data_IF_103447744799
#
_entry.id   IF_103447744799
#
_cell.length_a   1.000
_cell.length_b   1.000
_cell.length_c   1.000
_cell.angle_alpha   90.00
_cell.angle_beta   90.00
_cell.angle_gamma   90.00
#
_symmetry.space_group_name_H-M   'P 1'
#
loop_
_entity.id
_entity.type
_entity.pdbx_description
1 polymer ?
#
# COMPACT_ATOMS: atom_id res chain seq x y z
N UNK A 1 8.93 2.33 -13.29
CA UNK A 1 8.31 0.60 -12.55
C UNK A 1 9.24 -0.21 -13.38
N UNK A 2 9.28 -1.74 -12.87
CA UNK A 2 9.76 -2.89 -13.62
C UNK A 2 8.92 -3.29 -14.37
N UNK A 3 8.19 -3.79 -15.88
CA UNK A 3 7.25 -4.47 -15.94
C UNK A 3 7.09 -5.79 -16.14
N UNK A 4 8.25 -6.58 -15.27
CA UNK A 4 8.26 -7.96 -14.88
C UNK A 4 7.52 -7.65 -14.07
N UNK A 5 8.08 -7.21 -12.50
CA UNK A 5 7.41 -7.05 -11.38
C UNK A 5 5.84 -6.55 -11.64
N UNK A 6 5.57 -5.77 -12.28
CA UNK A 6 3.90 -5.54 -12.63
C UNK A 6 3.28 -6.59 -13.03
N UNK A 7 3.99 -7.26 -14.12
CA UNK A 7 3.25 -8.15 -14.62
C UNK A 7 3.11 -9.34 -13.69
N UNK A 8 3.92 -10.06 -12.95
CA UNK A 8 4.12 -10.48 -11.98
C UNK A 8 2.96 -10.47 -10.58
N UNK A 9 2.44 -9.15 -10.46
CA UNK A 9 1.66 -8.34 -9.17
C UNK A 9 0.35 -8.99 -9.53
N UNK A 10 0.07 -8.61 -10.56
CA UNK A 10 -1.35 -9.32 -11.59
C UNK A 10 -0.98 -10.50 -11.75
N UNK A 11 -0.59 -11.31 -11.76
CA UNK A 11 -0.58 -12.86 -11.57
C UNK A 11 -1.15 -13.16 -10.26
N UNK A 12 -0.35 -12.59 -8.81
CA UNK A 12 -0.14 -12.92 -7.90
C UNK A 12 -1.45 -12.58 -7.04
N UNK A 13 -1.58 -11.29 -7.20
CA UNK A 13 -3.18 -10.43 -6.10
C UNK A 13 -4.01 -10.20 -7.23
N UNK A 14 -5.26 -9.68 -6.71
CA UNK A 14 -6.29 -9.36 -7.29
C UNK A 14 -5.94 -8.02 -8.02
N UNK A 15 -6.46 -7.65 -9.17
CA UNK A 15 -6.76 -7.27 -9.99
C UNK A 15 -7.21 -5.63 -9.25
N UNK A 16 -8.29 -5.70 -9.16
CA UNK A 16 -9.44 -4.81 -8.20
C UNK A 16 -8.24 -3.80 -7.22
N UNK A 17 -7.58 -4.39 -6.62
CA UNK A 17 -6.48 -3.84 -5.53
C UNK A 17 -5.11 -3.71 -6.13
N UNK A 18 -4.96 -3.17 -7.48
CA UNK A 18 -3.31 -3.11 -8.02
C UNK A 18 -3.82 -2.09 -8.92
N UNK A 19 -3.74 -0.70 -8.58
CA UNK A 19 -3.88 0.43 -9.43
C UNK A 19 -2.51 1.48 -9.80
N UNK A 20 -2.31 1.27 -11.07
CA UNK A 20 -1.15 1.92 -11.83
C UNK A 20 -1.29 3.07 -12.07
N UNK A 21 -0.31 4.08 -12.06
CA UNK A 21 -0.04 5.93 -11.82
C UNK A 21 -1.45 6.18 -11.08
N UNK A 22 -1.85 5.94 -9.86
CA UNK A 22 -2.94 6.27 -8.78
C UNK A 22 -2.67 7.15 -8.14
N UNK A 23 -3.38 8.56 -8.43
CA UNK A 23 -3.00 9.84 -8.08
C UNK A 23 -3.31 10.20 -6.78
N UNK A 24 -2.18 10.38 -5.98
CA UNK A 24 -1.87 10.51 -4.57
C UNK A 24 -2.42 11.50 -3.94
N UNK A 25 -3.51 12.13 -4.50
CA UNK A 25 -4.44 13.45 -4.20
C UNK A 25 -5.58 12.81 -3.44
N UNK A 26 -6.05 11.34 -3.84
CA UNK A 26 -6.97 10.38 -3.55
C UNK A 26 -6.98 9.77 -2.46
N UNK A 27 -5.33 10.08 -2.16
CA UNK A 27 -5.01 8.68 -0.85
C UNK A 27 -4.20 9.89 0.19
N UNK A 28 -4.47 11.09 0.28
CA UNK A 28 -3.58 12.12 1.15
C UNK A 28 -4.84 12.94 1.43
N UNK A 29 -4.28 13.18 3.46
CA UNK A 29 -5.60 14.36 3.88
C UNK A 29 -5.62 15.64 3.25
N UNK A 30 -4.64 15.95 2.79
CA UNK A 30 -4.23 17.50 2.26
C UNK A 30 -4.97 17.57 0.54
N UNK A 31 -5.00 16.45 0.42
CA UNK A 31 -5.57 16.12 -1.19
C UNK A 31 -4.42 17.09 -2.50
N UNK A 32 -3.14 16.55 -2.17
CA UNK A 32 -2.78 16.97 -3.30
C UNK A 32 -1.68 15.40 -3.57
N UNK A 33 -0.57 15.32 -4.68
CA UNK A 33 -0.35 14.51 -4.76
C UNK A 33 0.00 13.90 -6.19
N UNK A 34 1.17 13.60 -7.32
CA UNK A 34 0.99 13.24 -8.26
C UNK A 34 0.79 11.29 -8.24
N UNK A 35 0.97 11.14 -9.08
CA UNK A 35 0.61 9.40 -9.05
C UNK A 35 1.83 8.34 -8.74
N UNK A 36 1.27 7.35 -7.87
CA UNK A 36 2.12 6.58 -7.36
C UNK A 36 2.13 5.39 -8.57
N UNK A 37 3.82 5.02 -8.92
CA UNK A 37 3.73 3.82 -9.86
C UNK A 37 2.98 2.78 -10.17
N UNK A 38 3.22 1.98 -8.92
CA UNK A 38 1.94 1.19 -8.24
C UNK A 38 1.22 1.01 -6.91
N UNK A 39 0.09 1.50 -6.67
CA UNK A 39 -0.83 1.47 -5.30
C UNK A 39 -1.13 -0.18 -5.43
N UNK A 40 -0.80 -0.58 -4.21
CA UNK A 40 -1.53 -2.27 -3.54
C UNK A 40 -2.01 -1.91 -2.50
N UNK A 41 -3.54 -2.50 -2.42
CA UNK A 41 -4.58 -2.37 -0.72
C UNK A 41 -4.39 -3.67 -0.10
N UNK A 42 -3.35 -4.36 0.51
CA UNK A 42 -3.21 -5.75 0.84
C UNK A 42 -4.50 -5.85 1.59
N UNK A 43 -5.01 -7.28 2.11
CA UNK A 43 -6.15 -7.63 2.63
C UNK A 43 -5.49 -8.28 4.24
N UNK A 44 -4.40 -9.00 3.82
CA UNK A 44 -3.80 -9.63 5.00
C UNK A 44 -2.10 -9.66 5.27
N UNK A 45 -1.95 -10.09 6.01
CA UNK A 45 -0.26 -10.14 6.51
C UNK A 45 0.66 -10.81 5.15
N UNK A 46 -0.11 -12.04 4.91
CA UNK A 46 0.48 -13.01 3.64
C UNK A 46 0.66 -11.87 2.47
N UNK A 47 -0.16 -11.56 2.29
CA UNK A 47 0.21 -10.71 0.87
C UNK A 47 0.98 -9.65 1.41
N UNK A 48 0.92 -9.17 2.27
CA UNK A 48 2.27 -8.23 2.70
C UNK A 48 3.42 -8.55 2.69
N UNK A 49 3.71 -9.70 3.02
CA UNK A 49 5.01 -10.56 2.85
C UNK A 49 5.39 -10.98 1.83
N UNK A 50 4.31 -11.21 1.07
CA UNK A 50 4.61 -11.67 -0.86
C UNK A 50 4.97 -10.53 -1.34
N UNK A 51 4.31 -9.66 -1.48
CA UNK A 51 4.38 -8.18 -2.59
C UNK A 51 6.17 -7.64 -1.77
N UNK A 52 6.30 -7.59 -0.45
CA UNK A 52 7.64 -7.37 0.16
C UNK A 52 8.66 -8.09 -0.54
N UNK A 53 8.61 -9.76 -0.43
CA UNK A 53 9.22 -10.58 -1.26
C UNK A 53 9.65 -10.23 -2.68
N UNK A 54 8.33 -9.67 -3.38
CA UNK A 54 8.33 -10.11 -4.89
C UNK A 54 9.43 -8.38 -5.34
N UNK A 55 8.89 -7.21 -4.44
CA UNK A 55 9.66 -5.26 -4.51
C UNK A 55 11.02 -5.79 -4.31
N UNK A 56 11.40 -6.59 -3.22
CA UNK A 56 12.72 -7.31 -3.10
C UNK A 56 13.30 -8.17 -4.30
N UNK A 57 12.72 -9.16 -4.98
CA UNK A 57 13.46 -9.53 -5.89
C UNK A 57 13.76 -8.67 -7.53
N UNK A 58 12.66 -7.46 -7.74
CA UNK A 58 12.76 -6.64 -8.61
C UNK A 58 13.54 -5.81 -8.20
N UNK A 59 14.23 -5.42 -7.29
CA UNK A 59 14.54 -4.05 -6.54
C UNK A 59 13.56 -3.43 -6.81
N UNK A 60 12.77 -3.16 -6.45
CA UNK A 60 11.70 -1.85 -6.66
C UNK A 60 11.39 -1.06 -5.36
N UNK A 61 11.38 0.13 -5.11
CA UNK A 61 11.47 1.30 -4.01
C UNK A 61 10.25 0.72 -3.42
N UNK A 62 9.86 0.72 -2.04
CA UNK A 62 8.47 0.79 -0.96
C UNK A 62 8.16 1.52 -0.60
N UNK A 63 7.29 2.01 -0.54
CA UNK A 63 6.24 2.92 0.61
C UNK A 63 5.23 2.45 1.22
N UNK A 64 5.02 3.01 2.59
CA UNK A 64 4.16 2.75 3.13
C UNK A 64 3.00 3.67 3.63
N UNK A 65 2.23 3.65 3.45
CA UNK A 65 0.82 4.14 3.79
C UNK A 65 -0.51 3.97 4.46
N UNK A 66 -0.23 4.82 5.71
CA UNK A 66 -1.45 4.59 6.35
C UNK A 66 -2.44 5.57 5.95
N UNK A 67 -3.64 6.22 6.54
CA UNK A 67 -4.29 7.50 5.94
C UNK A 67 -3.69 8.52 5.15
N UNK A 68 -2.30 8.25 5.16
CA UNK A 68 -1.74 9.87 4.70
C UNK A 68 -2.49 10.72 5.14
N UNK A 69 -2.56 10.75 6.35
CA UNK A 69 -2.63 12.49 7.26
C UNK A 69 -1.78 12.96 8.19
N UNK A 70 -0.30 12.88 7.52
CA UNK A 70 0.80 13.82 7.57
C UNK A 70 1.91 13.58 6.59
N UNK A 71 1.62 13.00 5.57
CA UNK A 71 2.71 13.41 4.50
C UNK A 71 2.14 14.05 3.16
N UNK A 72 3.22 14.93 2.64
CA UNK A 72 2.79 16.20 1.69
C UNK A 72 3.42 14.93 0.13
N UNK A 73 2.84 14.63 -0.74
CA UNK A 73 3.32 13.75 -2.19
C UNK A 73 3.53 15.26 -2.57
N UNK A 74 4.60 14.96 -3.46
CA UNK A 74 4.65 15.97 -4.38
C UNK A 74 3.83 15.75 -6.13
N UNK A 75 3.85 16.86 -6.70
CA UNK A 75 3.55 17.08 -8.07
C UNK A 75 3.58 15.79 -8.69
N UNK A 76 5.42 15.65 -8.49
CA UNK A 76 5.95 13.84 -9.57
C UNK A 76 5.73 12.43 -8.98
N UNK A 77 4.76 12.81 -7.87
CA UNK A 77 4.15 11.83 -7.05
C UNK A 77 5.15 10.58 -6.29
N UNK A 78 5.08 9.37 -6.46
CA UNK A 78 5.75 8.64 -5.90
C UNK A 78 6.18 7.19 -6.98
N UNK A 79 7.73 6.70 -6.70
CA UNK A 79 8.32 5.62 -7.40
C UNK A 79 8.13 4.62 -6.86
N UNK A 80 8.30 3.10 -7.83
CA UNK A 80 8.01 1.86 -7.36
C UNK A 80 6.41 1.46 -6.43
N UNK A 81 6.35 0.64 -5.54
CA UNK A 81 5.34 0.43 -4.84
C UNK A 81 4.99 0.91 -3.45
N UNK A 82 3.53 1.90 -4.07
CA UNK A 82 2.93 2.24 -2.60
C UNK A 82 2.11 1.07 -2.10
N UNK A 83 2.38 0.60 -0.74
CA UNK A 83 1.04 -0.42 0.29
C UNK A 83 0.66 0.33 0.72
N UNK A 84 -0.54 0.59 0.40
CA UNK A 84 -1.71 1.27 1.70
C UNK A 84 -2.54 0.30 2.49
N UNK A 85 -2.07 0.56 3.88
CA UNK A 85 -3.50 0.10 4.79
C UNK A 85 -4.23 0.45 4.75
N UNK A 86 -5.60 -0.48 4.91
CA UNK A 86 -6.99 0.72 5.27
C UNK A 86 -8.03 -0.71 5.92
N UNK A 87 -9.12 -0.83 5.41
CA UNK A 87 -10.21 -1.67 5.77
C UNK A 87 -10.35 -3.19 6.25
N UNK A 88 -9.50 -3.60 4.80
CA UNK A 88 -9.25 -4.53 5.07
C UNK A 88 -7.97 -5.58 5.61
N UNK A 89 -7.59 -4.22 6.50
CA UNK A 89 -6.38 -4.47 7.80
C UNK A 89 -6.49 -3.90 9.33
N UNK A 90 -8.31 -3.86 9.43
CA UNK A 90 -8.69 -2.70 10.63
C UNK A 90 -8.78 -3.69 11.56
N UNK A 91 -8.68 -5.31 11.66
CA UNK A 91 -8.96 -5.64 13.07
C UNK A 91 -8.48 -5.22 13.88
N UNK A 92 -9.27 -5.45 15.00
CA UNK A 92 -9.28 -5.25 16.75
C UNK A 92 -9.48 -6.53 17.31
N UNK A 93 -8.37 -7.03 18.41
CA UNK A 93 -8.95 -8.00 19.06
C UNK A 93 -8.11 -7.43 20.22
N UNK A 94 -8.25 -8.40 21.46
CA UNK A 94 -7.79 -7.83 22.74
C UNK A 94 -7.45 -9.05 23.19
N UNK A 95 -6.50 -9.91 24.00
CA UNK A 95 -5.37 -10.60 24.73
C UNK A 95 -5.46 -10.39 26.31
N UNK A 96 -6.39 -10.58 27.17
CA UNK A 96 -6.30 -10.44 28.38
C UNK A 96 -6.65 -8.26 28.28
N UNK A 97 -5.60 -7.81 28.73
CA UNK A 97 -5.64 -6.36 28.90
C UNK A 97 -5.04 -5.33 27.89
N UNK A 98 -4.66 -6.57 26.80
CA UNK A 98 -3.73 -5.94 25.55
C UNK A 98 -4.62 -5.83 24.69
N UNK A 99 -4.76 -5.00 23.39
CA UNK A 99 -5.41 -4.33 22.68
C UNK A 99 -4.40 -4.86 21.34
N UNK A 100 -5.00 -6.10 20.25
CA UNK A 100 -4.00 -6.42 18.80
C UNK A 100 -4.81 -5.35 18.14
N UNK A 101 -4.43 -4.61 17.00
CA UNK A 101 -4.99 -3.85 16.37
C UNK A 101 -3.72 -3.81 15.41
N UNK A 102 -4.86 -3.63 13.63
CA UNK A 102 -4.11 -4.11 12.51
C UNK A 102 -3.78 -2.62 12.02
N UNK A 103 -3.14 -2.65 11.47
CA UNK A 103 -2.28 -1.05 11.19
C UNK A 103 -3.43 -0.37 9.69
N UNK A 104 -4.35 -1.24 9.70
CA UNK A 104 -5.09 -0.10 9.14
C UNK A 104 -6.76 0.35 9.82
N UNK A 105 -6.53 -0.11 11.19
CA UNK A 105 -7.13 0.14 11.73
C UNK A 105 -7.54 2.33 11.92
N UNK A 106 -8.59 2.97 12.04
CA UNK A 106 -8.30 4.42 12.71
C UNK A 106 -8.20 4.54 13.68
N UNK A 107 -7.16 5.86 14.02
CA UNK A 107 -6.90 6.01 15.48
C UNK A 107 -7.84 7.76 15.52
#
# INVERSE_FOLDING_TARGET
>A
MNKDFVRVCYEEFDPIRLFEDAPMRFHTTFRIGGPADLLFYPKNTEEVQKIIRLAKKYDEPVTWLGNGSNILVRDGGIRGLVIRFSHKMEDISHEGEALIVGAGALL
#
